data_IF_873444808652
#
_entry.id   IF_873444808652
#
_cell.length_a   1.000
_cell.length_b   1.000
_cell.length_c   1.000
_cell.angle_alpha   90.00
_cell.angle_beta   90.00
_cell.angle_gamma   90.00
#
_symmetry.space_group_name_H-M   'P 1'
#
loop_
_entity.id
_entity.type
_entity.pdbx_description
1 polymer ?
#
# COMPACT_ATOMS: atom_id res chain seq x y z
N UNK A 1 1.92 11.58 -3.21
CA UNK A 1 1.44 11.07 -2.05
C UNK A 1 1.66 11.26 -0.86
N UNK A 2 0.84 11.56 0.25
CA UNK A 2 1.61 12.34 1.43
C UNK A 2 1.34 11.00 2.51
N UNK A 3 2.15 10.96 3.49
CA UNK A 3 1.57 9.69 4.59
C UNK A 3 -0.05 10.30 5.27
N UNK A 4 -0.38 9.29 5.16
CA UNK A 4 -1.50 9.48 5.48
C UNK A 4 -2.78 9.85 4.64
N UNK A 5 -2.31 9.79 3.26
CA UNK A 5 -3.65 9.50 2.04
C UNK A 5 -4.07 8.44 1.90
N UNK A 6 -5.91 8.41 1.54
CA UNK A 6 -6.42 7.17 1.20
C UNK A 6 -5.59 6.60 -0.10
N UNK A 7 -5.56 5.48 0.38
CA UNK A 7 -5.29 5.06 -1.15
C UNK A 7 -5.91 3.37 -1.32
N UNK A 8 -6.14 3.35 -2.64
CA UNK A 8 -7.01 2.10 -3.38
C UNK A 8 -6.30 0.88 -3.09
N UNK A 9 -6.45 0.02 -3.19
CA UNK A 9 -5.52 -1.43 -3.05
C UNK A 9 -6.88 -2.20 -4.17
N UNK A 10 -6.29 -2.75 -5.37
CA UNK A 10 -6.97 -3.27 -5.84
C UNK A 10 -7.06 -5.02 -5.59
N UNK A 11 -8.19 -5.65 -5.68
CA UNK A 11 -8.31 -6.83 -5.80
C UNK A 11 -6.72 -7.71 -6.36
N UNK A 12 -6.31 -8.83 -6.00
CA UNK A 12 -4.82 -9.21 -6.47
C UNK A 12 -4.04 -8.69 -6.28
N UNK A 13 -3.47 -7.61 -5.66
CA UNK A 13 -2.45 -7.15 -5.28
C UNK A 13 -2.27 -7.94 -4.29
N UNK A 14 -0.46 -7.60 -3.78
CA UNK A 14 0.27 -8.58 -3.36
C UNK A 14 0.84 -7.57 -2.24
N UNK A 15 0.83 -7.34 -1.06
CA UNK A 15 1.44 -6.97 -0.37
C UNK A 15 2.71 -7.81 0.91
N UNK A 16 3.81 -7.79 0.96
CA UNK A 16 4.68 -7.73 1.02
C UNK A 16 5.22 -7.49 2.81
N UNK A 17 5.71 -7.91 3.51
CA UNK A 17 6.46 -7.29 5.25
C UNK A 17 6.89 -7.92 5.37
N UNK A 18 8.66 -7.75 5.78
CA UNK A 18 9.83 -8.51 6.21
C UNK A 18 9.81 -7.57 7.63
N UNK A 19 9.91 -9.13 8.09
CA UNK A 19 10.08 -8.52 9.83
C UNK A 19 11.55 -8.89 10.35
N UNK A 20 12.44 -9.14 9.67
CA UNK A 20 13.71 -8.81 9.86
C UNK A 20 14.64 -8.89 8.04
N UNK A 21 15.92 -8.70 8.45
CA UNK A 21 16.71 -8.60 7.23
C UNK A 21 16.51 -9.97 6.59
N UNK A 22 16.39 -10.81 6.90
CA UNK A 22 16.18 -12.23 6.33
C UNK A 22 14.70 -12.57 5.53
N UNK A 23 15.00 -12.50 4.28
CA UNK A 23 13.80 -12.99 3.24
C UNK A 23 13.50 -14.09 3.22
N UNK A 24 13.55 -14.91 4.21
CA UNK A 24 12.87 -16.08 4.52
C UNK A 24 11.76 -16.14 5.43
N UNK A 25 11.67 -14.49 6.31
CA UNK A 25 10.85 -14.73 6.96
C UNK A 25 9.48 -13.58 6.58
N UNK A 26 9.94 -13.46 5.35
CA UNK A 26 8.75 -12.22 4.48
C UNK A 26 7.39 -12.88 4.68
N UNK A 27 6.28 -11.52 5.05
CA UNK A 27 5.15 -12.28 4.89
C UNK A 27 4.99 -11.88 4.02
N UNK A 28 3.60 -12.36 3.44
CA UNK A 28 2.69 -11.93 1.97
C UNK A 28 1.33 -11.55 2.17
N UNK A 29 0.70 -10.98 1.90
CA UNK A 29 -0.75 -10.85 1.89
C UNK A 29 -1.44 -10.53 0.72
N UNK A 30 -2.39 -11.06 0.08
CA UNK A 30 -3.15 -10.90 -0.89
C UNK A 30 -4.18 -10.60 -1.06
N UNK A 31 -4.25 -9.66 -1.89
CA UNK A 31 -5.80 -8.67 -1.19
C UNK A 31 -6.72 -9.44 -2.20
N UNK A 32 -7.65 -10.15 -1.48
CA UNK A 32 -8.83 -10.50 -1.95
C UNK A 32 -9.99 -9.51 -3.04
N UNK A 33 -10.11 -8.68 -1.99
CA UNK A 33 -11.12 -8.28 -2.58
C UNK A 33 -11.09 -6.46 -2.18
N UNK A 34 -11.18 -5.55 -3.39
CA UNK A 34 -10.52 -4.09 -3.26
C UNK A 34 -10.88 -3.57 -2.18
N UNK A 35 -9.37 -3.15 -1.43
CA UNK A 35 -9.24 -2.72 -0.17
C UNK A 35 -8.80 -0.78 -0.34
N UNK A 36 -9.20 -0.55 0.97
CA UNK A 36 -8.35 0.83 1.25
C UNK A 36 -7.22 0.77 1.84
N UNK A 37 -6.53 1.94 1.87
CA UNK A 37 -4.93 1.96 3.03
C UNK A 37 -4.54 3.15 2.94
N UNK A 38 -3.64 3.68 4.35
CA UNK A 38 -3.39 4.57 4.16
C UNK A 38 -2.33 4.63 3.50
N UNK A 39 -1.35 5.85 2.95
CA UNK A 39 -0.19 5.42 2.03
C UNK A 39 0.67 6.04 3.29
N UNK A 40 1.92 5.21 3.58
CA UNK A 40 2.78 5.56 4.39
C UNK A 40 3.75 6.56 4.39
N UNK A 41 4.89 6.02 3.04
CA UNK A 41 5.78 6.06 2.50
C UNK A 41 6.55 5.92 1.07
N UNK A 42 7.28 6.97 0.62
CA UNK A 42 7.87 5.47 -0.46
C UNK A 42 8.98 4.90 -0.01
N UNK A 43 9.55 3.64 -0.35
CA UNK A 43 10.69 3.45 0.06
C UNK A 43 11.96 3.33 -0.79
N UNK A 44 12.71 4.07 0.44
CA UNK A 44 13.94 4.22 0.01
C UNK A 44 14.87 3.73 -0.72
N UNK A 45 14.99 4.18 -2.47
CA UNK A 45 16.05 3.63 -3.40
C UNK A 45 15.91 2.34 -4.37
N UNK A 46 14.31 2.53 -3.87
CA UNK A 46 13.31 1.57 -4.36
C UNK A 46 12.32 2.05 -4.99
N UNK A 47 12.48 2.87 -6.13
CA UNK A 47 11.40 4.15 -6.98
C UNK A 47 9.85 3.35 -6.88
N UNK A 48 10.29 1.78 -6.75
CA UNK A 48 8.71 0.99 -7.85
C UNK A 48 7.94 0.30 -6.57
N UNK A 49 8.90 0.63 -5.29
CA UNK A 49 7.70 0.09 -4.38
C UNK A 49 7.33 1.92 -3.16
N UNK A 50 6.04 0.90 -2.63
CA UNK A 50 5.73 2.26 -0.82
C UNK A 50 5.50 1.45 -0.14
N UNK A 51 5.03 2.36 1.29
CA UNK A 51 4.55 1.50 2.43
C UNK A 51 3.60 2.13 2.28
N UNK A 52 2.65 1.51 3.14
CA UNK A 52 0.98 1.56 3.16
C UNK A 52 0.49 0.98 4.39
N UNK A 53 0.04 1.24 5.38
CA UNK A 53 -0.58 1.10 6.35
C UNK A 53 -2.23 0.24 6.29
N UNK A 54 -2.06 -1.06 6.47
CA UNK A 54 -3.31 -1.63 6.54
C UNK A 54 -3.56 -2.93 7.55
N UNK A 55 -4.50 -2.96 7.62
CA UNK A 55 -4.79 -3.98 9.10
C UNK A 55 -3.87 -3.66 10.50
N UNK A 56 -3.74 -2.74 10.51
CA UNK A 56 -3.11 -1.93 12.00
C UNK A 56 -1.05 -2.65 11.92
N UNK A 57 -0.51 -2.44 10.68
CA UNK A 57 0.56 -2.88 9.69
C UNK A 57 1.36 -2.35 8.77
N UNK A 58 1.93 -1.85 8.65
CA UNK A 58 2.97 -1.01 7.47
C UNK A 58 3.48 -2.07 6.80
N UNK A 59 2.81 -2.57 5.41
CA UNK A 59 3.23 -3.06 4.45
C UNK A 59 4.01 -2.99 2.90
N UNK A 60 4.96 -3.10 2.23
CA UNK A 60 5.10 -2.86 0.98
C UNK A 60 4.88 -3.06 0.06
N UNK A 61 4.50 -2.36 -0.49
CA UNK A 61 3.13 -2.87 -1.75
C UNK A 61 4.15 -2.10 -3.14
N UNK A 62 4.04 -2.73 -4.65
CA UNK A 62 4.50 -1.79 -5.71
C UNK A 62 3.25 -0.98 -6.03
N UNK A 63 4.01 0.50 -6.45
CA UNK A 63 3.56 1.61 -7.01
C UNK A 63 1.93 1.60 -7.60
N UNK A 64 2.65 0.88 -8.50
CA UNK A 64 1.38 0.65 -9.70
C UNK A 64 0.50 -0.48 -9.31
N UNK A 65 0.17 -0.99 -7.95
CA UNK A 65 -0.89 -1.23 -7.34
C UNK A 65 -1.68 -0.59 -6.51
N UNK A 66 -1.29 0.60 -6.52
CA UNK A 66 -2.00 1.51 -5.58
C UNK A 66 -2.49 2.60 -6.10
N UNK A 67 -3.46 3.24 -6.02
CA UNK A 67 -4.60 4.45 -6.52
C UNK A 67 -4.48 5.24 -5.47
N UNK A 68 -4.29 6.76 -6.04
CA UNK A 68 -4.86 7.47 -4.84
C UNK A 68 -6.27 7.68 -4.84
N UNK A 69 -7.21 8.34 -3.98
CA UNK A 69 -8.26 8.47 -3.40
C UNK A 69 -8.22 10.18 -3.80
N UNK A 70 -9.44 10.38 -5.03
CA UNK A 70 -9.23 12.23 -4.84
C UNK A 70 -10.75 12.53 -3.98
N UNK A 71 -10.43 13.46 -3.15
CA UNK A 71 -11.92 14.14 -2.63
C UNK A 71 -12.44 15.01 -3.17
N UNK A 72 -11.64 15.51 -4.53
CA UNK A 72 -12.31 16.03 -5.38
C UNK A 72 -13.61 15.42 -5.68
N UNK A 73 -13.51 14.18 -5.93
CA UNK A 73 -14.66 13.45 -6.76
C UNK A 73 -16.19 13.67 -6.00
N UNK A 74 -15.88 13.42 -4.74
CA UNK A 74 -16.98 13.60 -3.60
C UNK A 74 -18.00 15.27 -3.80
N UNK A 75 -16.73 16.09 -3.80
CA UNK A 75 -16.98 17.52 -3.96
C UNK A 75 -18.01 17.67 -5.66
N UNK A 76 -17.40 17.21 -6.53
CA UNK A 76 -18.34 17.27 -7.64
C UNK A 76 -19.95 17.15 -7.75
N UNK A 77 -20.36 16.25 -7.13
CA UNK A 77 -21.44 15.83 -6.77
C UNK A 77 -22.69 16.40 -6.06
#
# INVERSE_FOLDING_TARGET
>A
MTRGDLVHIPQGALLLRNKSANISEAEFLKIEKPSRALFWEDVPKEPKWASVYYKETVWDIRVKDIYPITQELENVS
#
